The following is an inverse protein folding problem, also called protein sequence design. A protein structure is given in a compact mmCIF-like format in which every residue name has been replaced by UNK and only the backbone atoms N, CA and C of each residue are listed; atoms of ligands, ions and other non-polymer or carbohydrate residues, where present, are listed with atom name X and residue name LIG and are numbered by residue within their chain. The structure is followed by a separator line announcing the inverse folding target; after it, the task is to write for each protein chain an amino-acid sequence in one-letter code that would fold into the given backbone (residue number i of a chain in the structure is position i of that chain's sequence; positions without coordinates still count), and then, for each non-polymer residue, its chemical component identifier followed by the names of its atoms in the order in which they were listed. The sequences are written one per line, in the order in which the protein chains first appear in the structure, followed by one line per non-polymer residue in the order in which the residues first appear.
data_IF_985546356753
#
_entry.id   IF_985546356753
#
_cell.length_a   1.000
_cell.length_b   1.000
_cell.length_c   1.000
_cell.angle_alpha   90.00
_cell.angle_beta   90.00
_cell.angle_gamma   90.00
#
_symmetry.space_group_name_H-M   'P 1'
#
loop_
_entity.id
_entity.type
_entity.pdbx_description
1 polymer ?
#
# COMPACT_ATOMS: atom_id res chain seq x y z
N UNK A 1 26.60 -5.72 20.74
CA UNK A 1 25.33 -6.89 20.28
C UNK A 1 24.39 -6.11 20.06
N UNK A 2 24.22 -4.66 19.39
CA UNK A 2 23.14 -3.63 19.26
C UNK A 2 22.22 -4.52 17.90
N UNK A 3 20.79 -4.03 18.22
CA UNK A 3 19.54 -4.39 18.04
C UNK A 3 19.10 -2.90 17.65
N UNK A 4 18.58 -2.88 16.55
CA UNK A 4 17.65 -1.97 16.09
C UNK A 4 15.90 -1.82 16.99
N UNK A 5 16.04 -0.33 17.15
CA UNK A 5 14.67 -0.37 17.59
C UNK A 5 13.86 0.62 17.23
N UNK A 6 13.12 0.79 15.94
CA UNK A 6 12.48 1.27 14.95
C UNK A 6 11.48 1.67 16.15
N UNK A 7 10.44 3.29 15.81
CA UNK A 7 9.24 3.82 16.23
C UNK A 7 8.48 4.11 15.62
N UNK A 8 7.36 4.20 15.10
CA UNK A 8 6.14 4.81 14.27
C UNK A 8 5.50 5.07 15.21
N UNK A 9 4.83 6.53 15.05
CA UNK A 9 3.57 7.20 15.90
C UNK A 9 2.53 6.65 14.82
N UNK A 10 1.30 6.32 15.74
CA UNK A 10 0.89 5.97 17.44
C UNK A 10 1.77 5.01 17.87
N UNK A 11 2.11 4.75 19.30
CA UNK A 11 3.01 3.80 19.48
C UNK A 11 2.78 2.29 19.72
N UNK A 12 2.85 1.93 17.85
CA UNK A 12 3.42 0.33 18.09
C UNK A 12 4.97 0.30 18.46
N UNK A 13 4.79 -1.28 19.09
CA UNK A 13 6.36 -1.39 19.41
C UNK A 13 7.25 -1.94 17.54
N UNK A 14 7.18 -0.85 16.65
CA UNK A 14 7.60 -1.17 15.74
C UNK A 14 9.40 -1.74 15.70
N UNK A 15 9.49 -2.54 16.05
CA UNK A 15 11.17 -3.01 16.33
C UNK A 15 12.23 -3.27 15.04
N UNK A 16 11.63 -3.23 13.85
CA UNK A 16 11.89 -3.79 12.92
C UNK A 16 11.44 -2.77 11.55
N UNK A 17 12.43 -2.79 10.15
CA UNK A 17 11.39 -1.73 8.88
C UNK A 17 10.60 -2.72 8.33
N UNK A 18 10.56 -3.99 8.31
CA UNK A 18 9.25 -4.85 7.92
C UNK A 18 8.39 -3.82 8.78
N UNK A 19 8.44 -4.42 10.26
CA UNK A 19 7.19 -4.04 10.85
C UNK A 19 6.79 -2.54 10.39
N UNK A 20 7.19 -1.74 10.36
CA UNK A 20 7.24 -0.20 9.53
C UNK A 20 6.36 -0.30 8.15
N UNK A 21 6.96 -1.31 7.74
CA UNK A 21 6.26 -1.66 6.41
C UNK A 21 5.18 -2.14 6.51
N UNK A 22 5.11 -2.77 6.90
CA UNK A 22 3.47 -3.68 7.16
C UNK A 22 2.68 -2.68 8.07
N UNK A 23 2.70 -2.13 8.64
CA UNK A 23 2.14 -1.15 8.91
C UNK A 23 1.90 -0.12 8.08
N UNK A 24 2.42 0.63 7.88
CA UNK A 24 2.19 1.11 6.30
C UNK A 24 1.15 0.81 5.55
N UNK A 25 1.42 -0.56 4.88
CA UNK A 25 0.72 -1.42 4.02
C UNK A 25 -0.69 -1.55 4.58
N UNK A 26 -0.77 -1.79 6.21
CA UNK A 26 -2.23 -1.97 6.60
C UNK A 26 -2.56 -0.45 6.75
N UNK A 27 -2.12 0.39 7.19
CA UNK A 27 -2.57 1.77 6.96
C UNK A 27 -2.92 1.87 5.63
N UNK A 28 -2.72 1.48 4.43
CA UNK A 28 -2.48 2.18 3.19
C UNK A 28 -4.17 1.24 2.78
N UNK A 29 -4.16 0.12 3.41
CA UNK A 29 -5.68 -1.00 2.63
C UNK A 29 -6.52 -0.75 3.72
N UNK A 30 -6.45 0.07 4.85
CA UNK A 30 -7.83 0.59 5.43
C UNK A 30 -8.24 1.82 4.83
N UNK A 31 -7.32 2.64 4.40
CA UNK A 31 -7.95 4.57 3.86
C UNK A 31 -8.03 3.64 3.02
N UNK A 32 -8.04 2.82 1.91
CA UNK A 32 -8.85 2.62 0.90
C UNK A 32 -10.18 1.55 0.83
N UNK A 33 -9.87 0.78 2.02
CA UNK A 33 -11.02 -0.07 2.40
C UNK A 33 -12.41 0.58 2.87
N UNK A 34 -12.50 1.64 3.32
CA UNK A 34 -12.98 2.57 4.28
C UNK A 34 -13.80 4.35 2.96
N UNK A 35 -13.06 3.96 1.60
CA UNK A 35 -12.86 4.94 0.69
C UNK A 35 -12.65 6.18 1.44
N UNK A 36 -11.75 6.82 2.17
CA UNK A 36 -11.33 7.76 2.45
C UNK A 36 -10.15 8.67 2.05
N UNK A 37 -9.31 7.53 1.09
CA UNK A 37 -8.16 8.36 0.44
C UNK A 37 -7.64 6.93 -0.76
N UNK A 38 -7.50 7.22 -1.52
CA UNK A 38 -6.55 6.03 -2.83
C UNK A 38 -5.13 5.70 -2.29
N UNK A 39 -4.88 6.81 -0.99
CA UNK A 39 -3.60 6.15 -0.32
C UNK A 39 -2.15 6.06 -1.39
N UNK A 40 -2.21 6.29 -2.46
CA UNK A 40 -1.18 6.29 -3.43
C UNK A 40 0.09 7.21 -3.04
N UNK A 41 1.64 7.13 -2.87
CA UNK A 41 2.48 7.61 -2.36
C UNK A 41 3.11 8.50 -3.30
N UNK A 42 2.88 7.73 -4.34
CA UNK A 42 3.29 8.30 -5.96
C UNK A 42 2.70 9.16 -6.04
N UNK A 43 1.55 9.42 -6.00
CA UNK A 43 0.31 10.92 -6.10
C UNK A 43 1.03 11.66 -4.90
N UNK A 44 1.35 11.17 -3.88
CA UNK A 44 0.90 12.43 -3.06
C UNK A 44 0.16 12.27 -1.87
N UNK A 45 -0.78 11.37 -2.30
CA UNK A 45 -1.97 11.13 -0.85
C UNK A 45 -1.84 10.55 -0.09
N UNK A 46 -0.53 9.68 0.34
CA UNK A 46 -0.17 9.13 1.16
C UNK A 46 1.60 9.74 1.65
N UNK A 47 1.79 10.09 2.97
CA UNK A 47 3.31 10.44 3.02
C UNK A 47 3.29 10.06 4.71
N UNK A 48 5.02 9.58 4.33
CA UNK A 48 5.65 9.25 5.67
C UNK A 48 6.82 10.05 5.79
N UNK A 49 7.25 9.72 7.11
CA UNK A 49 8.47 10.60 7.54
C UNK A 49 8.58 9.28 8.80
N UNK A 50 10.01 8.76 8.11
CA UNK A 50 10.42 8.00 9.54
C UNK A 50 11.07 8.50 10.57
N UNK A 51 10.96 7.81 11.64
CA UNK A 51 11.54 8.31 12.83
C UNK A 51 12.34 7.07 13.60
N UNK A 52 13.90 7.43 13.46
CA UNK A 52 14.44 5.89 13.70
C UNK A 52 15.58 6.23 14.88
N UNK A 53 15.89 5.41 15.79
CA UNK A 53 16.34 5.34 17.07
C UNK A 53 17.16 4.26 16.91
N UNK A 54 18.14 4.15 17.99
CA UNK A 54 18.55 2.35 18.24
C UNK A 54 18.75 2.63 19.58
N UNK A 55 18.77 1.85 20.47
CA UNK A 55 18.96 1.05 21.92
C UNK A 55 19.81 -0.54 22.12
N UNK A 56 20.72 -0.26 23.00
CA UNK A 56 21.31 -1.66 23.78
C UNK A 56 19.94 -2.54 24.01
N UNK A 57 20.82 -3.99 23.72
CA UNK A 57 19.59 -4.62 24.26
C UNK A 57 19.25 -5.13 25.62
N UNK A 58 18.03 -4.83 25.76
CA UNK A 58 17.52 -4.59 27.62
C UNK A 58 17.44 -3.29 28.52
N UNK A 59 18.22 -2.06 27.21
CA UNK A 59 17.80 -0.75 28.02
C UNK A 59 16.83 -0.39 27.65
N UNK A 60 16.01 0.63 28.68
CA UNK A 60 15.05 1.31 28.15
C UNK A 60 15.44 2.81 27.70
N UNK A 61 16.75 3.18 27.82
CA UNK A 61 17.22 4.83 27.17
C UNK A 61 17.40 4.54 25.46
N UNK A 62 16.61 5.48 24.88
CA UNK A 62 16.84 5.79 23.64
C UNK A 62 17.97 6.32 23.22
N UNK A 63 18.77 6.68 22.04
CA UNK A 63 19.58 7.68 21.64
C UNK A 63 18.64 8.25 21.04
N UNK A 64 19.49 9.67 20.92
CA UNK A 64 18.24 10.87 20.15
C UNK A 64 17.87 10.09 18.50
N UNK A 65 16.76 10.78 18.39
CA UNK A 65 15.75 10.56 17.49
C UNK A 65 16.46 10.76 16.08
N UNK A 66 15.97 10.14 14.75
CA UNK A 66 16.69 10.91 13.62
C UNK A 66 15.50 10.99 12.78
N UNK A 67 15.08 11.64 11.93
CA UNK A 67 14.16 11.88 11.24
C UNK A 67 14.47 11.72 9.34
N UNK A 68 13.76 10.68 9.11
CA UNK A 68 13.86 10.56 7.48
C UNK A 68 12.79 11.25 6.68
N UNK A 69 12.72 11.89 5.57
CA UNK A 69 11.89 12.64 5.16
C UNK A 69 12.27 12.09 3.49
N UNK A 70 11.19 12.23 2.69
CA UNK A 70 11.29 12.45 1.48
C UNK A 70 11.26 10.98 0.92
N UNK A 71 10.60 10.09 1.66
CA UNK A 71 10.10 8.78 1.36
C UNK A 71 8.74 8.20 0.37
N UNK A 72 9.13 8.13 -0.82
CA UNK A 72 7.86 7.85 -1.87
C UNK A 72 7.09 6.81 -2.24
N UNK A 73 7.92 5.16 -1.37
CA UNK A 73 7.08 4.35 -1.43
C UNK A 73 7.49 3.35 0.03
N UNK A 74 6.60 2.41 0.38
CA UNK A 74 6.55 1.56 1.59
C UNK A 74 7.97 0.56 1.56
N UNK A 75 8.38 0.68 0.06
CA UNK A 75 9.53 -0.18 0.02
C UNK A 75 11.08 1.02 0.62
N UNK A 76 10.84 1.63 -0.07
CA UNK A 76 11.89 2.70 0.86
C UNK A 76 11.95 2.99 1.77
N UNK A 77 10.49 3.53 2.57
CA UNK A 77 10.43 3.46 3.88
C UNK A 77 11.53 2.04 4.61
N UNK A 78 11.42 1.17 4.55
CA UNK A 78 12.06 0.16 5.05
C UNK A 78 13.45 0.02 4.49
N UNK A 79 13.68 0.42 3.51
CA UNK A 79 15.82 0.59 2.85
C UNK A 79 15.88 1.43 3.58
N UNK A 80 15.30 2.68 4.06
CA UNK A 80 15.85 4.03 4.39
C UNK A 80 16.08 3.71 5.94
N UNK A 81 14.89 3.11 6.31
CA UNK A 81 14.90 2.59 8.19
C UNK A 81 16.18 1.71 8.65
N UNK A 82 16.18 0.58 7.49
CA UNK A 82 17.61 -0.11 7.47
C UNK A 82 18.80 0.47 7.36
N UNK A 83 19.17 1.80 6.31
CA UNK A 83 20.16 1.82 5.81
C UNK A 83 20.38 3.04 7.36
N UNK A 84 19.79 3.48 8.04
CA UNK A 84 19.62 4.13 9.28
C UNK A 84 20.35 3.55 10.19
N UNK A 85 19.34 2.65 10.55
CA UNK A 85 19.69 1.58 11.70
C UNK A 85 21.81 1.35 11.47
N UNK A 86 21.88 0.93 10.47
CA UNK A 86 23.14 0.27 10.31
C UNK A 86 23.82 1.40 10.40
N UNK A 87 23.64 2.55 10.12
CA UNK A 87 24.62 3.77 9.88
C UNK A 87 24.23 4.27 11.72
N UNK A 88 23.49 4.27 12.43
CA UNK A 88 23.05 4.06 14.12
C UNK A 88 24.45 3.79 14.62
N UNK A 89 24.29 2.04 14.19
CA UNK A 89 25.22 0.73 15.11
C UNK A 89 26.59 1.42 14.69
N UNK A 90 26.98 1.65 13.66
CA UNK A 90 28.36 1.98 12.99
C UNK A 90 29.13 2.55 13.69
N UNK A 91 28.02 3.79 14.44
CA UNK A 91 28.77 4.98 14.86
C UNK A 91 28.70 4.95 16.41
N UNK A 92 28.16 4.21 16.86
CA UNK A 92 27.76 3.93 18.28
C UNK A 92 29.11 2.93 18.80
N UNK A 93 29.21 1.69 17.64
CA UNK A 93 30.11 1.13 17.81
C UNK A 93 31.64 0.98 17.69
N UNK A 94 31.85 2.46 17.09
CA UNK A 94 33.46 3.19 17.00
C UNK A 94 33.31 4.62 17.74
N UNK A 95 32.30 4.21 19.00
CA UNK A 95 32.64 4.91 20.54
C UNK A 95 31.67 6.49 20.42
N UNK A 96 30.99 6.71 19.13
CA UNK A 96 30.70 8.33 18.72
C UNK A 96 29.89 8.31 19.32
N UNK A 97 28.74 9.55 19.73
CA UNK A 97 27.34 10.23 20.07
C UNK A 97 27.02 10.49 18.49
N UNK A 98 25.23 9.86 18.66
CA UNK A 98 24.50 9.77 18.12
C UNK A 98 23.98 11.83 18.11
N UNK A 99 23.81 12.30 17.16
CA UNK A 99 23.50 13.59 17.17
C UNK A 99 21.94 13.58 16.30
N UNK A 100 20.41 14.47 17.05
CA UNK A 100 19.63 14.98 16.02
C UNK A 100 19.91 15.15 14.59
N UNK A 101 19.01 14.69 13.58
CA UNK A 101 19.20 15.09 12.31
C UNK A 101 18.43 14.91 11.50
N UNK A 102 17.86 15.98 10.58
CA UNK A 102 16.46 15.80 9.71
C UNK A 102 17.51 15.16 8.69
N UNK A 103 16.93 13.63 8.12
CA UNK A 103 17.86 13.18 6.90
C UNK A 103 17.20 13.02 5.36
N UNK A 104 17.73 13.18 3.99
CA UNK A 104 16.74 13.10 3.11
C UNK A 104 17.07 11.88 2.44
N UNK A 105 15.85 11.02 1.99
CA UNK A 105 16.26 9.85 1.07
C UNK A 105 16.52 9.89 0.16
N UNK A 106 17.19 9.44 -0.76
CA UNK A 106 17.72 9.83 -2.25
C UNK A 106 17.36 8.11 -2.71
N UNK A 107 16.80 8.30 -3.53
CA UNK A 107 16.02 6.82 -4.09
C UNK A 107 17.10 6.21 -4.65
N UNK A 108 17.39 7.11 -6.09
CA UNK A 108 18.08 6.65 -7.23
C UNK A 108 19.47 5.84 -6.52
N UNK A 109 20.42 6.23 -5.50
CA UNK A 109 21.64 6.23 -5.01
C UNK A 109 20.87 5.15 -3.58
N UNK A 110 20.00 4.96 -3.33
CA UNK A 110 19.64 4.39 -1.77
C UNK A 110 20.60 4.64 -0.56
N UNK A 111 21.01 6.23 -0.77
CA UNK A 111 21.16 6.59 0.62
C UNK A 111 20.94 7.75 0.97
N UNK A 112 21.52 8.05 2.53
CA UNK A 112 20.78 9.28 3.37
C UNK A 112 21.84 10.37 3.58
N UNK A 113 21.25 11.09 2.91
CA UNK A 113 22.02 12.81 3.18
C UNK A 113 21.57 13.43 4.12
N UNK A 114 22.30 14.12 4.60
CA UNK A 114 21.88 15.25 5.70
C UNK A 114 21.26 16.48 5.29
N UNK A 115 20.24 16.89 5.77
CA UNK A 115 19.34 18.03 5.67
C UNK A 115 20.30 18.92 6.21
N UNK A 116 20.23 20.42 5.67
CA UNK A 116 21.04 21.56 6.45
C UNK A 116 20.06 21.41 8.03
N UNK A 117 20.57 21.29 8.85
CA UNK A 117 20.81 22.05 10.13
C UNK A 117 19.96 23.14 10.16
N UNK A 118 18.35 23.29 10.28
CA UNK A 118 18.02 23.55 11.15
C UNK A 118 18.35 24.50 12.34
N UNK A 119 18.74 25.03 12.41
CA UNK A 119 19.32 26.05 13.66
C UNK A 119 17.98 25.92 14.73
N UNK A 120 18.03 25.50 15.88
CA UNK A 120 17.08 25.04 16.76
C UNK A 120 15.15 24.68 16.27
N UNK A 121 14.72 24.00 17.06
CA UNK A 121 13.40 23.41 16.78
C UNK A 121 12.72 24.72 16.33
N UNK A 122 11.88 25.06 15.53
CA UNK A 122 10.92 25.99 14.39
C UNK A 122 10.09 26.52 16.26
N UNK A 123 9.74 27.61 16.47
CA UNK A 123 8.51 27.84 17.72
C UNK A 123 7.62 28.45 17.00
N UNK A 124 6.54 27.40 16.66
CA UNK A 124 5.15 27.37 15.91
C UNK A 124 4.46 28.11 16.73
N UNK A 125 4.89 28.90 17.71
CA UNK A 125 3.57 29.82 18.32
C UNK A 125 2.27 29.29 17.97
N UNK A 126 1.72 28.18 18.18
CA UNK A 126 0.71 27.49 18.33
C UNK A 126 -0.55 28.41 19.21
N UNK A 127 -1.91 29.08 18.44
CA UNK A 127 -2.78 29.73 19.00
C UNK A 127 -3.84 29.28 17.85
N UNK A 128 -5.09 29.60 19.05
CA UNK A 128 -6.56 29.00 18.26
C UNK A 128 -6.38 29.99 17.52
N UNK A 129 -6.88 29.26 16.11
CA UNK A 129 -7.35 30.05 15.22
C UNK A 129 -8.64 31.12 15.11
N UNK A 130 -9.00 32.58 15.11
CA UNK A 130 -9.97 33.56 15.16
C UNK A 130 -11.22 33.08 14.52
N UNK A 131 -10.38 32.68 13.70
CA UNK A 131 -11.28 32.97 12.56
C UNK A 131 -12.42 31.42 12.12
N UNK A 132 -11.73 30.80 13.04
CA UNK A 132 -12.69 29.36 13.20
C UNK A 132 -13.05 29.03 14.41
N UNK A 133 -14.58 29.00 14.54
CA UNK A 133 -15.34 28.81 15.45
C UNK A 133 -14.86 26.86 16.19
N UNK A 134 -14.86 26.29 17.26
CA UNK A 134 -14.40 24.95 17.57
C UNK A 134 -15.50 23.86 16.93
N UNK A 135 -15.40 23.13 15.75
CA UNK A 135 -16.31 21.74 15.61
C UNK A 135 -16.57 21.36 16.83
N UNK A 136 -17.61 20.83 16.52
CA UNK A 136 -18.51 19.96 17.64
C UNK A 136 -19.08 18.88 17.38
N UNK A 137 -18.66 17.80 17.19
CA UNK A 137 -19.58 16.68 17.00
C UNK A 137 -20.23 16.08 18.05
N UNK A 138 -21.42 16.04 17.69
CA UNK A 138 -22.32 15.26 18.32
C UNK A 138 -22.46 13.70 18.33
N UNK A 139 -23.13 13.38 19.52
CA UNK A 139 -23.01 11.55 19.54
C UNK A 139 -23.39 10.80 19.10
N UNK A 140 -24.51 11.37 17.74
CA UNK A 140 -25.73 10.48 17.14
C UNK A 140 -25.09 11.30 15.76
N UNK A 141 -24.22 11.97 15.39
CA UNK A 141 -23.57 12.00 14.15
C UNK A 141 -22.44 11.13 14.03
N UNK A 142 -21.81 11.11 15.38
CA UNK A 142 -20.74 9.56 15.55
C UNK A 142 -21.05 8.51 15.43
N UNK A 143 -22.24 8.10 15.59
CA UNK A 143 -22.84 6.76 15.88
C UNK A 143 -23.49 6.32 14.06
N UNK A 144 -23.96 7.51 13.57
CA UNK A 144 -23.94 7.22 12.35
C UNK A 144 -23.01 7.50 11.38
N UNK A 145 -22.38 7.65 11.59
CA UNK A 145 -20.92 7.89 10.64
C UNK A 145 -20.33 6.18 11.14
N UNK A 146 -20.05 5.72 12.43
CA UNK A 146 -19.78 4.83 12.65
C UNK A 146 -20.66 3.28 12.55
N UNK A 147 -22.38 3.58 12.64
CA UNK A 147 -22.63 2.56 11.45
C UNK A 147 -22.78 2.55 10.40
N UNK A 148 -21.94 3.87 9.75
CA UNK A 148 -21.80 3.22 7.74
C UNK A 148 -20.61 2.83 7.71
N UNK A 149 -19.22 2.51 9.06
CA UNK A 149 -18.82 2.29 8.07
C UNK A 149 -18.59 0.89 7.69
N UNK A 150 -17.98 0.02 6.80
CA UNK A 150 -17.67 -1.15 6.49
C UNK A 150 -17.42 -2.29 7.64
N UNK A 151 -17.68 -3.59 7.60
CA UNK A 151 -16.67 -4.25 8.41
C UNK A 151 -15.45 -4.21 8.06
N UNK A 152 -14.19 -4.37 9.12
CA UNK A 152 -12.63 -3.53 8.85
C UNK A 152 -12.36 -4.92 7.94
N UNK A 153 -11.26 -4.59 7.47
CA UNK A 153 -10.17 -5.77 6.28
C UNK A 153 -10.10 -6.74 7.84
N UNK A 154 -8.96 -6.28 8.64
CA UNK A 154 -8.27 -7.63 9.59
C UNK A 154 -10.13 -8.65 9.91
N UNK A 155 -10.87 -7.87 10.36
CA UNK A 155 -12.06 -8.33 10.50
C UNK A 155 -12.90 -9.59 10.05
N UNK A 156 -12.77 -8.81 8.90
CA UNK A 156 -12.93 -9.66 7.80
C UNK A 156 -12.40 -10.64 7.29
N UNK A 157 -10.99 -10.57 7.40
CA UNK A 157 -10.35 -11.89 7.10
C UNK A 157 -10.36 -12.84 8.57
N UNK A 158 -10.71 -12.69 9.24
CA UNK A 158 -10.71 -13.50 10.74
C UNK A 158 -11.86 -13.90 10.59
N UNK A 159 -12.99 -13.24 9.94
CA UNK A 159 -13.84 -13.91 9.45
C UNK A 159 -13.99 -15.23 8.47
N UNK A 160 -13.12 -14.28 7.65
CA UNK A 160 -13.29 -15.68 6.21
C UNK A 160 -12.20 -17.15 6.58
N UNK A 161 -10.95 -16.94 7.32
CA UNK A 161 -10.34 -17.76 7.79
C UNK A 161 -11.72 -18.57 8.89
N UNK A 162 -12.42 -18.22 9.79
CA UNK A 162 -13.76 -18.81 10.58
C UNK A 162 -14.43 -19.67 10.00
N UNK A 163 -15.21 -18.59 9.04
CA UNK A 163 -16.90 -18.96 8.57
C UNK A 163 -16.59 -19.81 7.81
N UNK A 164 -15.27 -19.36 6.20
CA UNK A 164 -15.03 -20.12 4.81
C UNK A 164 -14.06 -21.04 5.39
N UNK A 165 -13.78 -21.57 6.58
CA UNK A 165 -12.53 -22.45 6.58
C UNK A 165 -11.25 -22.16 5.68
N UNK A 166 -10.85 -21.04 4.91
CA UNK A 166 -9.81 -20.54 4.14
C UNK A 166 -8.40 -20.67 5.29
N UNK A 167 -7.33 -21.31 4.29
CA UNK A 167 -6.02 -20.63 4.99
C UNK A 167 -6.04 -19.25 4.96
N UNK A 168 -4.73 -18.84 5.84
CA UNK A 168 -4.81 -17.63 6.09
C UNK A 168 -4.38 -16.70 4.76
N UNK A 169 -2.76 -16.99 4.32
CA UNK A 169 -2.92 -16.56 2.84
C UNK A 169 -4.14 -16.18 1.93
N UNK A 170 -5.31 -17.32 1.82
CA UNK A 170 -5.90 -16.98 0.86
C UNK A 170 -6.88 -16.23 1.49
N UNK A 171 -7.40 -15.96 2.86
CA UNK A 171 -7.91 -15.21 3.47
C UNK A 171 -7.85 -13.82 3.55
N UNK A 172 -6.22 -13.45 3.74
CA UNK A 172 -5.33 -11.92 3.57
C UNK A 172 -5.44 -11.64 1.89
N UNK A 173 -5.04 -12.49 1.09
CA UNK A 173 -5.10 -12.27 -0.39
C UNK A 173 -6.75 -11.46 -0.74
N UNK A 174 -7.86 -12.17 -0.10
CA UNK A 174 -9.10 -12.10 -0.75
C UNK A 174 -9.42 -10.44 0.02
N UNK A 175 -8.96 -10.38 0.92
CA UNK A 175 -9.25 -9.19 1.91
C UNK A 175 -8.56 -8.30 2.00
N UNK A 176 -7.14 -8.09 0.65
CA UNK A 176 -6.45 -7.24 0.23
C UNK A 176 -7.30 -5.62 -0.56
N UNK A 177 -8.35 -5.86 -0.99
CA UNK A 177 -8.84 -4.52 -1.75
C UNK A 177 -10.43 -5.04 -0.70
N UNK A 178 -11.29 -3.92 -0.94
CA UNK A 178 -12.69 -4.61 -0.37
C UNK A 178 -13.59 -4.79 -1.49
N UNK A 179 -12.88 -3.96 -3.05
CA UNK A 179 -14.03 -4.68 -3.72
C UNK A 179 -13.47 -6.41 -4.68
N UNK A 180 -12.66 -6.78 -4.50
CA UNK A 180 -12.35 -7.84 -4.68
C UNK A 180 -12.52 -9.18 -3.27
N UNK A 181 -12.93 -8.52 -1.98
CA UNK A 181 -13.67 -9.59 -1.03
C UNK A 181 -15.37 -9.50 -1.33
N UNK A 182 -15.52 -7.81 -1.87
CA UNK A 182 -17.30 -8.05 -1.87
C UNK A 182 -17.75 -9.09 -2.99
N UNK A 183 -16.57 -8.85 -4.37
CA UNK A 183 -16.90 -9.93 -5.31
C UNK A 183 -16.50 -11.43 -4.57
N UNK A 184 -15.37 -11.60 -4.22
CA UNK A 184 -16.06 -13.06 -3.62
C UNK A 184 -16.96 -13.75 -2.94
N UNK A 185 -17.33 -12.58 -1.57
CA UNK A 185 -18.68 -12.95 -1.18
C UNK A 185 -19.93 -13.29 -1.65
N UNK A 186 -19.81 -12.38 -2.74
CA UNK A 186 -21.09 -12.67 -3.50
C UNK A 186 -21.00 -13.45 -4.71
N UNK A 187 -19.38 -13.97 -5.04
CA UNK A 187 -19.57 -15.20 -5.33
C UNK A 187 -20.42 -16.39 -5.18
N UNK A 188 -19.46 -16.48 -3.64
CA UNK A 188 -20.29 -17.60 -2.99
C UNK A 188 -21.45 -17.64 -2.45
N UNK A 189 -21.94 -16.24 -2.64
CA UNK A 189 -23.59 -16.45 -2.81
C UNK A 189 -24.60 -17.07 -3.75
N UNK A 190 -23.86 -16.58 -4.60
CA UNK A 190 -24.71 -16.80 -6.09
C UNK A 190 -24.58 -18.43 -6.24
N UNK A 191 -22.95 -18.98 -5.95
CA UNK A 191 -22.75 -20.81 -6.20
C UNK A 191 -24.03 -21.04 -5.15
N UNK A 192 -23.91 -20.78 -3.66
CA UNK A 192 -24.27 -21.97 -2.57
C UNK A 192 -23.36 -23.14 -2.63
N UNK A 193 -21.76 -23.36 -2.91
CA UNK A 193 -21.17 -24.68 -2.43
C UNK A 193 -20.21 -24.29 -1.35
N UNK A 194 -19.05 -24.81 -1.79
CA UNK A 194 -18.17 -24.60 -0.75
C UNK A 194 -17.18 -23.78 -0.86
N UNK A 195 -17.28 -22.53 -0.38
CA UNK A 195 -16.28 -21.21 -0.37
C UNK A 195 -15.16 -21.42 -0.75
N UNK A 196 -14.15 -22.24 -0.44
CA UNK A 196 -12.62 -23.07 -0.36
C UNK A 196 -12.58 -23.29 -2.34
N UNK A 197 -13.58 -23.64 -2.73
CA UNK A 197 -13.81 -23.98 -4.32
C UNK A 197 -13.26 -22.23 -4.96
N UNK A 198 -14.63 -21.32 -4.97
CA UNK A 198 -14.82 -20.38 -4.95
C UNK A 198 -13.34 -19.21 -4.82
N UNK A 199 -12.71 -19.43 -3.65
CA UNK A 199 -11.70 -18.99 -3.51
C UNK A 199 -10.06 -19.48 -3.83
N UNK A 200 -10.01 -20.64 -4.57
CA UNK A 200 -9.18 -21.32 -5.57
C UNK A 200 -9.22 -20.78 -7.10
N UNK A 201 -10.63 -20.67 -7.73
CA UNK A 201 -10.90 -20.10 -8.23
C UNK A 201 -10.50 -18.57 -9.30
N UNK A 202 -10.93 -18.13 -7.64
CA UNK A 202 -10.56 -16.45 -7.74
C UNK A 202 -8.88 -16.12 -7.72
N UNK A 203 -8.44 -16.95 -7.02
CA UNK A 203 -6.66 -17.22 -6.51
C UNK A 203 -5.68 -17.41 -7.50
N UNK A 204 -6.60 -18.57 -8.50
CA UNK A 204 -5.71 -19.02 -9.46
C UNK A 204 -6.16 -18.32 -10.90
N UNK A 205 -7.36 -18.02 -10.91
CA UNK A 205 -7.91 -17.73 -12.55
C UNK A 205 -8.12 -15.78 -12.74
N UNK A 206 -9.08 -15.45 -11.69
CA UNK A 206 -9.58 -14.31 -11.85
C UNK A 206 -8.32 -13.12 -11.12
N UNK A 207 -7.48 -13.49 -10.05
CA UNK A 207 -6.31 -13.08 -9.55
C UNK A 207 -5.29 -12.43 -10.65
N UNK A 208 -4.84 -13.47 -11.46
CA UNK A 208 -4.42 -13.19 -12.84
C UNK A 208 -5.14 -12.42 -14.01
N UNK A 209 -6.19 -12.62 -14.42
CA UNK A 209 -6.90 -11.77 -15.11
C UNK A 209 -7.16 -10.25 -14.60
N UNK A 210 -7.08 -10.03 -13.37
CA UNK A 210 -6.78 -8.70 -12.39
C UNK A 210 -5.46 -7.99 -12.93
N UNK A 211 -4.56 -8.65 -13.14
CA UNK A 211 -2.94 -8.59 -12.64
C UNK A 211 -2.53 -8.23 -14.08
N UNK A 212 -2.90 -9.09 -15.33
CA UNK A 212 -2.57 -9.19 -16.32
C UNK A 212 -3.38 -8.02 -17.27
N UNK A 213 -4.15 -7.34 -16.87
CA UNK A 213 -5.32 -6.30 -17.61
C UNK A 213 -5.20 -5.10 -16.71
N UNK A 214 -4.42 -4.72 -15.55
CA UNK A 214 -4.78 -4.08 -14.47
C UNK A 214 -5.50 -3.13 -14.31
N UNK A 215 -6.85 -4.03 -13.92
CA UNK A 215 -8.46 -4.07 -13.49
C UNK A 215 -8.38 -3.90 -11.98
N UNK A 216 -9.40 -3.44 -11.80
CA UNK A 216 -10.01 -3.73 -10.74
C UNK A 216 -11.72 -4.83 -10.83
N UNK A 217 -11.96 -5.38 -9.40
CA UNK A 217 -13.18 -6.49 -9.33
C UNK A 217 -13.84 -6.40 -10.01
N UNK A 218 -14.51 -4.87 -9.74
CA UNK A 218 -15.81 -4.26 -10.37
C UNK A 218 -15.88 -3.92 -11.69
N UNK A 219 -14.74 -3.78 -12.63
CA UNK A 219 -14.45 -3.46 -13.74
C UNK A 219 -14.33 -4.76 -14.67
N UNK A 220 -14.72 -5.87 -14.16
CA UNK A 220 -14.79 -7.42 -14.68
C UNK A 220 -16.11 -7.45 -15.88
N UNK A 221 -16.24 -7.66 -16.55
CA UNK A 221 -17.33 -8.44 -17.01
C UNK A 221 -17.51 -10.02 -16.68
N UNK A 222 -16.79 -10.73 -16.06
CA UNK A 222 -17.09 -11.17 -15.24
C UNK A 222 -17.32 -11.28 -14.09
N UNK A 223 -18.63 -11.35 -13.98
CA UNK A 223 -19.26 -11.01 -12.65
C UNK A 223 -19.43 -12.09 -11.44
N UNK A 224 -19.74 -12.06 -10.51
CA UNK A 224 -19.99 -13.04 -9.64
C UNK A 224 -20.51 -13.88 -9.71
N UNK A 225 -21.94 -13.81 -10.37
CA UNK A 225 -23.37 -14.85 -10.62
C UNK A 225 -22.54 -15.57 -12.01
N UNK A 226 -22.08 -14.87 -12.67
CA UNK A 226 -21.39 -15.90 -14.02
C UNK A 226 -20.53 -16.70 -13.26
N UNK A 227 -19.07 -15.98 -12.68
CA UNK A 227 -18.20 -16.92 -12.19
C UNK A 227 -18.97 -18.12 -11.66
N UNK A 228 -20.05 -18.01 -10.46
CA UNK A 228 -20.20 -18.77 -9.87
C UNK A 228 -21.42 -20.06 -10.56
N UNK A 229 -21.69 -19.34 -11.93
CA UNK A 229 -22.48 -20.47 -13.54
C UNK A 229 -21.50 -21.52 -13.78
N UNK A 230 -20.43 -20.58 -13.52
CA UNK A 230 -19.28 -21.43 -14.28
C UNK A 230 -18.58 -22.54 -13.51
N UNK A 231 -18.86 -22.42 -12.11
CA UNK A 231 -18.55 -22.90 -11.51
C UNK A 231 -19.16 -24.25 -11.07
N UNK A 232 -20.68 -24.01 -10.80
CA UNK A 232 -21.99 -25.12 -11.15
C UNK A 232 -21.56 -25.92 -12.46
N UNK A 233 -21.39 -25.72 -13.65
CA UNK A 233 -21.37 -26.42 -14.68
C UNK A 233 -19.82 -27.39 -14.42
N UNK A 234 -19.08 -27.17 -13.75
CA UNK A 234 -17.91 -27.48 -13.55
C UNK A 234 -18.32 -29.03 -12.16
N UNK A 235 -18.57 -28.41 -11.47
CA UNK A 235 -19.30 -29.12 -10.69
C UNK A 235 -20.34 -30.67 -10.78
N UNK A 236 -21.02 -29.93 -11.67
CA UNK A 236 -22.51 -30.60 -12.09
C UNK A 236 -22.06 -31.86 -12.84
N UNK A 237 -20.34 -31.88 -13.36
CA UNK A 237 -19.62 -32.49 -14.76
C UNK A 237 -20.09 -32.34 -15.92
N UNK A 238 -20.76 -31.00 -16.19
CA UNK A 238 -20.91 -30.80 -17.34
C UNK A 238 -20.28 -30.33 -18.31
N UNK A 239 -18.93 -29.58 -17.92
CA UNK A 239 -17.92 -29.29 -18.55
C UNK A 239 -16.77 -29.70 -17.61
N UNK A 240 -15.66 -29.67 -17.49
CA UNK A 240 -14.41 -29.99 -17.26
C UNK A 240 -13.84 -28.61 -16.72
N UNK A 241 -12.58 -28.86 -16.00
CA UNK A 241 -12.02 -27.85 -15.39
C UNK A 241 -11.31 -26.71 -16.67
N UNK A 242 -10.56 -27.38 -17.25
CA UNK A 242 -9.94 -26.89 -18.52
C UNK A 242 -11.00 -25.84 -19.51
N UNK A 243 -12.04 -26.59 -20.02
CA UNK A 243 -13.10 -25.56 -20.46
C UNK A 243 -13.50 -25.14 -20.04
N UNK A 244 -13.90 -24.94 -18.31
CA UNK A 244 -14.89 -24.02 -17.82
C UNK A 244 -13.34 -22.80 -17.38
N UNK A 245 -12.24 -22.68 -17.46
CA UNK A 245 -11.43 -21.68 -17.21
C UNK A 245 -11.41 -21.10 -18.78
N UNK A 246 -11.61 -21.47 -19.83
CA UNK A 246 -11.42 -21.18 -21.17
C UNK A 246 -12.17 -19.58 -21.86
N UNK A 247 -13.54 -19.26 -20.76
CA UNK A 247 -14.22 -18.55 -21.24
C UNK A 247 -13.85 -17.48 -20.24
N UNK A 248 -13.20 -17.58 -19.36
CA UNK A 248 -13.23 -16.84 -17.85
C UNK A 248 -12.09 -15.54 -18.70
N UNK A 249 -10.97 -16.06 -20.04
CA UNK A 249 -10.34 -15.18 -20.42
C UNK A 249 -10.91 -14.21 -21.18
N UNK A 250 -11.85 -15.03 -21.87
CA UNK A 250 -12.85 -13.92 -22.88
C UNK A 250 -13.94 -12.94 -22.43
N UNK A 251 -14.07 -13.25 -20.60
CA UNK A 251 -14.83 -12.12 -19.93
C UNK A 251 -14.07 -10.90 -19.79
N UNK A 252 -13.11 -11.10 -19.47
CA UNK A 252 -12.51 -9.13 -19.23
C UNK A 252 -12.15 -8.93 -21.20
N UNK A 253 -12.50 -7.48 -20.73
CA UNK A 253 -12.51 -6.75 -21.85
C UNK A 253 -11.60 -6.61 -22.59
N UNK A 254 -11.26 -7.21 -23.94
CA UNK A 254 -10.45 -7.01 -25.11
C UNK A 254 -9.75 -5.66 -24.80
N UNK A 255 -8.00 -5.55 -24.28
CA UNK A 255 -7.41 -4.36 -23.55
C UNK A 255 -8.06 -3.16 -24.99
N UNK A 256 -8.78 -2.45 -24.30
CA UNK A 256 -8.59 -0.63 -24.82
C UNK A 256 -7.37 -0.69 -24.63
N UNK A 257 -6.70 -1.05 -25.41
CA UNK A 257 -4.93 -0.13 -25.89
C UNK A 257 -5.37 1.17 -25.18
N UNK A 258 -5.27 1.85 -24.10
CA UNK A 258 -4.81 3.01 -23.48
C UNK A 258 -3.40 2.80 -24.67
N UNK A 259 -3.79 4.03 -25.69
CA UNK A 259 -2.55 4.19 -26.42
C UNK A 259 -1.88 4.70 -25.41
N UNK A 260 -0.56 4.18 -25.73
CA UNK A 260 0.34 4.43 -24.91
C UNK A 260 0.94 6.05 -25.20
N UNK A 261 0.82 5.93 -24.32
CA UNK A 261 1.31 7.82 -24.05
C UNK A 261 2.73 7.45 -24.54
N UNK A 262 2.55 8.06 -25.78
CA UNK A 262 4.11 8.34 -26.64
C UNK A 262 5.16 9.10 -26.19
N UNK A 263 5.81 8.66 -24.96
CA UNK A 263 6.97 9.40 -24.64
C UNK A 263 8.19 9.33 -25.88
N UNK A 264 8.04 10.33 -26.37
CA UNK A 264 8.55 10.46 -27.78
C UNK A 264 10.07 10.99 -27.16
N UNK A 265 10.84 10.51 -26.32
CA UNK A 265 12.37 10.77 -26.71
C UNK A 265 13.13 9.87 -27.52
N UNK A 266 12.91 10.40 -29.08
CA UNK A 266 14.28 10.19 -29.94
C UNK A 266 13.57 10.59 -31.08
N UNK A 267 14.18 11.71 -31.41
CA UNK A 267 14.72 12.16 -32.82
C UNK A 267 16.26 13.07 -32.52
N UNK A 268 17.47 12.31 -32.61
CA UNK A 268 18.32 13.27 -32.68
C UNK A 268 18.66 12.27 -34.12
N UNK A 269 19.33 13.78 -34.73
CA UNK A 269 19.70 13.40 -36.22
C UNK A 269 18.94 12.91 -37.54
N UNK A 270 18.85 14.10 -38.06
CA UNK A 270 18.73 14.47 -38.94
C UNK A 270 19.43 15.58 -39.42
N UNK A 271 20.43 16.45 -40.22
CA UNK A 271 20.95 17.29 -40.54
C UNK A 271 21.97 18.59 -39.88
N UNK A 272 22.66 18.68 -39.92
CA UNK A 272 24.02 19.54 -40.26
C UNK A 272 24.01 19.91 -41.70
N UNK A 273 24.10 21.41 -41.66
CA UNK A 273 24.20 22.14 -42.95
C UNK A 273 22.29 22.70 -43.85
N UNK A 274 22.61 23.81 -43.63
CA UNK A 274 22.12 24.91 -44.61
C UNK A 274 22.68 26.26 -43.57
N UNK A 275 23.80 27.28 -44.77
CA UNK A 275 24.21 27.79 -44.44
C UNK A 275 23.52 29.16 -44.54
N UNK A 276 23.12 30.32 -43.56
CA UNK A 276 23.69 31.64 -44.39
C UNK A 276 22.13 32.53 -44.49
N UNK A 277 22.18 33.31 -43.48
CA UNK A 277 21.79 34.69 -43.73
C UNK A 277 20.22 35.15 -43.87
N UNK A 278 19.83 35.76 -43.41
CA UNK A 278 19.44 37.89 -43.64
C UNK A 278 18.80 38.37 -42.30
N UNK A 279 18.98 38.90 -41.70
CA UNK A 279 18.49 40.41 -41.43
C UNK A 279 16.80 40.67 -40.55
N UNK A 280 16.85 40.46 -39.18
CA UNK A 280 17.33 41.97 -38.79
C UNK A 280 17.93 41.69 -37.63
#
# INVERSE_FOLDING_TARGET
MARAGIWTFPPSTERSADEAAEYLTRLRQLLRWIGVSEAEMEKGHLRCDANVSIRPIGSTELNPKMEIKNVNSIEHVRHAINAEVKRQIKEVEAGRKITSWTLDWDEDTQTLSKMRSKETEADYRYFREPDLLPVRLDAEEKDKVLAQLPELPLKRQARFEKEYELPTYNAEILTSERALSDYFEATVKFYRGEAKQVSNWIMNDVLGILNERGLSAPELQLTPERLAKVIILVDNKVINTSTGRQPLRKFAPKLLRKTPLRWSNTKMERKWSWAGSLVR
#
